data_IF_564727042765
#
_entry.id   IF_564727042765
#
_cell.length_a   1.000
_cell.length_b   1.000
_cell.length_c   1.000
_cell.angle_alpha   90.00
_cell.angle_beta   90.00
_cell.angle_gamma   90.00
#
_symmetry.space_group_name_H-M   'P 1'
#
loop_
_entity.id
_entity.type
_entity.pdbx_description
1 polymer ?
#
# COMPACT_ATOMS: atom_id res chain seq x y z
N UNK A 1 -0.85 22.39 10.55
CA UNK A 1 -1.33 22.43 9.13
C UNK A 1 -1.51 21.08 8.61
N UNK A 2 -0.55 20.13 8.78
CA UNK A 2 -1.10 18.58 8.11
C UNK A 2 -2.75 18.14 8.18
N UNK A 3 -2.85 18.22 9.44
CA UNK A 3 -4.13 17.56 9.67
C UNK A 3 -5.32 18.51 9.37
N UNK A 4 -5.52 19.78 9.13
CA UNK A 4 -6.45 20.81 8.99
C UNK A 4 -6.56 20.90 7.64
N UNK A 5 -5.37 20.16 6.70
CA UNK A 5 -5.32 20.12 5.04
C UNK A 5 -6.86 19.51 4.79
N UNK A 6 -6.89 18.41 5.08
CA UNK A 6 -8.20 17.60 4.78
C UNK A 6 -9.85 18.60 4.76
N UNK A 7 -9.50 18.97 5.50
CA UNK A 7 -10.78 20.43 5.98
C UNK A 7 -11.00 21.82 5.12
N UNK A 8 -9.83 21.92 4.34
CA UNK A 8 -9.13 23.34 3.81
C UNK A 8 -9.08 23.44 1.81
N UNK A 9 -9.29 21.69 2.26
CA UNK A 9 -8.23 21.69 0.42
C UNK A 9 -8.23 20.07 -0.06
N UNK A 10 -8.67 20.53 -1.34
CA UNK A 10 -9.04 19.02 -2.02
C UNK A 10 -8.02 18.45 -2.82
N UNK A 11 -7.56 17.80 -2.92
CA UNK A 11 -6.08 17.89 -3.87
C UNK A 11 -6.67 16.87 -4.94
N UNK A 12 -6.45 17.11 -6.11
CA UNK A 12 -6.42 16.52 -7.56
C UNK A 12 -5.24 16.04 -8.20
N UNK A 13 -5.72 15.03 -8.81
CA UNK A 13 -5.13 14.23 -10.13
C UNK A 13 -5.49 15.08 -11.56
N UNK A 14 -4.55 14.75 -12.59
CA UNK A 14 -4.57 15.14 -13.54
C UNK A 14 -5.40 14.21 -14.34
N UNK A 15 -5.74 13.11 -14.22
CA UNK A 15 -7.04 11.92 -15.04
C UNK A 15 -8.10 11.40 -13.60
N UNK A 16 -8.93 11.63 -14.53
CA UNK A 16 -10.41 10.61 -14.02
C UNK A 16 -9.57 9.55 -13.45
N UNK A 17 -9.71 8.70 -12.46
CA UNK A 17 -9.80 7.54 -11.85
C UNK A 17 -11.32 6.89 -12.06
N UNK A 18 -11.33 5.61 -12.53
CA UNK A 18 -12.84 4.63 -12.16
C UNK A 18 -12.93 4.17 -11.11
N UNK A 19 -11.64 3.53 -10.29
CA UNK A 19 -11.91 3.16 -9.19
C UNK A 19 -11.78 4.09 -7.99
N UNK A 20 -11.94 5.29 -8.37
CA UNK A 20 -12.14 6.40 -7.28
C UNK A 20 -13.53 6.70 -7.05
N UNK A 21 -14.13 6.49 -8.41
CA UNK A 21 -15.40 6.65 -8.88
C UNK A 21 -16.28 5.99 -8.31
N UNK A 22 -15.63 4.68 -8.49
CA UNK A 22 -16.74 3.55 -7.87
C UNK A 22 -16.75 3.46 -6.78
N UNK A 23 -15.13 3.64 -6.01
CA UNK A 23 -15.71 3.83 -4.44
C UNK A 23 -16.32 4.98 -3.78
N UNK A 24 -16.23 6.15 -4.82
CA UNK A 24 -17.39 7.27 -4.10
C UNK A 24 -18.53 7.06 -4.48
N UNK A 25 -18.70 6.28 -5.26
CA UNK A 25 -20.54 6.11 -5.74
C UNK A 25 -21.16 5.06 -4.36
N UNK A 26 -20.12 3.92 -4.30
CA UNK A 26 -20.46 3.03 -3.48
C UNK A 26 -20.80 3.48 -2.09
N UNK A 27 -19.72 4.32 -1.28
CA UNK A 27 -20.15 4.75 0.01
C UNK A 27 -20.75 5.96 -0.20
N UNK A 28 -21.22 6.44 -0.84
CA UNK A 28 -22.08 7.60 -0.81
C UNK A 28 -21.49 8.87 -0.57
N UNK A 29 -20.25 8.90 -1.63
CA UNK A 29 -19.29 9.77 -0.69
C UNK A 29 -19.43 10.88 -2.29
N UNK A 30 -19.53 12.36 -2.27
CA UNK A 30 -19.40 13.04 -3.67
C UNK A 30 -18.59 12.79 -4.52
N UNK A 31 -18.71 12.18 -5.81
CA UNK A 31 -18.55 11.74 -6.88
C UNK A 31 -17.44 12.95 -7.59
N UNK A 32 -16.15 12.88 -7.24
CA UNK A 32 -15.07 13.44 -7.79
C UNK A 32 -13.73 12.19 -8.52
N UNK A 33 -14.30 12.13 -9.62
CA UNK A 33 -12.76 10.82 -9.89
C UNK A 33 -11.89 11.18 -10.08
N UNK A 34 -11.63 12.90 -10.35
CA UNK A 34 -9.99 13.33 -10.03
C UNK A 34 -9.43 13.29 -8.74
N UNK A 35 -10.05 13.51 -7.71
CA UNK A 35 -9.74 13.69 -6.23
C UNK A 35 -8.34 12.50 -6.15
N UNK A 36 -7.43 13.10 -5.69
CA UNK A 36 -6.19 12.36 -5.17
C UNK A 36 -6.43 11.63 -3.65
N UNK A 37 -6.70 12.34 -2.66
CA UNK A 37 -7.03 12.21 -1.58
C UNK A 37 -6.13 12.41 -0.62
N UNK A 38 -4.73 13.31 -1.51
CA UNK A 38 -3.19 13.34 -1.00
C UNK A 38 -3.12 14.46 0.14
N UNK A 39 -4.48 15.21 0.30
CA UNK A 39 -4.49 16.10 1.37
C UNK A 39 -4.63 15.49 2.81
N UNK A 40 -5.02 13.95 2.95
CA UNK A 40 -5.30 12.60 4.21
C UNK A 40 -3.76 12.38 4.05
N UNK A 41 -2.84 12.87 3.35
CA UNK A 41 -1.74 11.63 4.06
C UNK A 41 -1.38 11.76 5.31
N UNK A 42 -1.64 12.79 6.37
CA UNK A 42 -0.81 12.22 7.38
C UNK A 42 -1.93 11.92 8.45
N UNK A 43 -3.33 11.75 7.60
CA UNK A 43 -4.58 11.05 8.15
C UNK A 43 -4.66 9.18 7.95
N UNK A 44 -3.61 8.87 6.97
CA UNK A 44 -2.93 8.22 6.50
C UNK A 44 -2.24 7.36 7.39
N UNK A 45 -1.10 7.94 7.91
CA UNK A 45 -0.01 7.70 8.54
C UNK A 45 -0.98 7.19 10.05
N UNK A 46 -1.81 7.99 10.68
CA UNK A 46 -2.67 8.03 12.09
C UNK A 46 -3.33 6.07 11.67
N UNK A 47 -3.79 5.95 10.70
CA UNK A 47 -4.36 5.03 10.62
C UNK A 47 -3.60 3.49 10.47
N UNK A 48 -2.46 3.62 10.49
CA UNK A 48 -0.98 2.66 10.83
C UNK A 48 -0.65 2.83 11.92
N UNK A 49 0.07 4.01 12.39
CA UNK A 49 0.52 4.22 13.67
C UNK A 49 0.06 4.24 14.60
N UNK A 50 -1.13 4.17 14.05
CA UNK A 50 -2.20 5.41 15.80
C UNK A 50 -1.71 6.02 15.89
N UNK A 51 -2.65 7.19 17.12
CA UNK A 51 -2.54 8.08 17.31
C UNK A 51 -1.49 8.76 18.21
N UNK A 52 -1.41 7.55 19.49
CA UNK A 52 0.02 7.20 20.40
C UNK A 52 1.28 7.15 19.40
N UNK A 53 1.56 6.03 18.46
CA UNK A 53 2.86 6.07 17.43
C UNK A 53 3.21 7.48 17.16
N UNK A 54 2.34 7.55 16.67
CA UNK A 54 2.21 9.29 15.70
C UNK A 54 3.23 10.36 16.59
N UNK A 55 2.11 10.35 17.16
CA UNK A 55 2.49 11.45 18.39
C UNK A 55 3.78 11.88 19.40
N UNK A 56 3.98 9.91 19.32
CA UNK A 56 5.69 9.77 20.03
C UNK A 56 6.46 10.11 18.95
N UNK A 57 6.10 9.98 17.99
CA UNK A 57 7.17 10.15 17.02
C UNK A 57 7.51 11.78 16.45
N UNK A 58 6.31 12.61 16.82
CA UNK A 58 6.84 13.91 16.35
C UNK A 58 7.08 14.64 17.38
N UNK A 59 7.18 14.41 18.30
CA UNK A 59 7.69 14.59 19.64
C UNK A 59 9.14 14.17 19.61
N UNK A 60 9.62 13.03 19.06
CA UNK A 60 10.87 12.66 18.55
C UNK A 60 11.86 13.75 17.57
N UNK A 61 11.03 13.47 16.69
CA UNK A 61 11.00 14.41 15.21
C UNK A 61 11.40 15.95 15.89
N UNK A 62 10.66 16.49 16.62
CA UNK A 62 11.17 18.37 16.94
C UNK A 62 11.73 18.13 17.73
N UNK A 63 12.71 17.03 19.10
CA UNK A 63 13.63 16.70 19.98
C UNK A 63 14.75 16.83 19.44
N UNK A 64 14.77 16.09 18.22
CA UNK A 64 16.38 15.76 17.47
C UNK A 64 16.73 16.76 16.24
N UNK A 65 15.61 17.39 16.08
CA UNK A 65 16.04 18.92 15.44
C UNK A 65 16.48 19.75 15.86
N UNK A 66 15.76 20.25 17.05
CA UNK A 66 16.05 20.88 17.88
C UNK A 66 17.76 20.52 18.50
N UNK A 67 17.97 19.67 18.69
CA UNK A 67 19.66 19.11 19.27
C UNK A 67 20.08 19.18 18.04
N UNK A 68 20.28 18.77 16.69
CA UNK A 68 20.78 19.14 15.28
C UNK A 68 21.20 21.22 15.46
N UNK A 69 19.81 21.77 15.59
CA UNK A 69 19.70 23.29 14.93
C UNK A 69 20.72 23.58 16.63
N UNK A 70 20.61 23.07 17.40
CA UNK A 70 21.47 23.65 18.82
C UNK A 70 22.63 23.08 18.87
N UNK A 71 23.17 22.53 17.86
CA UNK A 71 25.00 22.53 17.44
C UNK A 71 25.09 21.48 18.15
N UNK A 72 24.88 20.42 18.42
CA UNK A 72 24.86 19.15 19.28
C UNK A 72 24.49 17.98 18.60
N UNK A 73 25.05 17.39 17.03
CA UNK A 73 24.21 16.81 15.93
C UNK A 73 25.14 15.21 16.61
N UNK A 74 24.12 14.30 16.63
CA UNK A 74 24.71 13.19 17.13
C UNK A 74 24.07 12.22 15.51
N UNK A 75 24.11 10.72 15.38
CA UNK A 75 23.58 9.79 14.42
C UNK A 75 22.42 10.57 13.90
N UNK A 76 21.69 11.00 14.35
CA UNK A 76 20.36 11.51 14.59
C UNK A 76 19.96 12.42 13.43
N UNK A 77 21.22 13.21 13.60
CA UNK A 77 21.44 14.43 12.05
C UNK A 77 21.59 13.61 10.87
N UNK A 78 22.29 12.47 10.42
CA UNK A 78 21.91 12.04 9.13
C UNK A 78 20.56 11.27 9.19
N UNK A 79 19.83 10.66 9.80
CA UNK A 79 18.62 9.89 9.62
C UNK A 79 17.59 11.03 9.60
N UNK A 80 18.06 12.29 10.02
CA UNK A 80 17.07 13.42 9.66
C UNK A 80 17.06 14.19 8.29
N UNK A 81 18.16 14.15 7.75
CA UNK A 81 18.84 14.56 6.79
C UNK A 81 18.35 13.76 5.44
N UNK A 82 18.31 12.05 5.49
CA UNK A 82 17.99 11.33 4.67
C UNK A 82 16.52 11.23 4.39
N UNK A 83 15.67 10.59 5.71
CA UNK A 83 14.71 10.42 5.33
C UNK A 83 13.43 11.82 5.67
N UNK A 84 13.69 12.97 6.25
CA UNK A 84 12.83 13.84 6.47
C UNK A 84 12.58 14.35 5.31
N UNK A 85 13.45 14.73 4.12
CA UNK A 85 13.12 14.92 3.23
C UNK A 85 12.30 14.32 2.36
N UNK A 86 12.24 12.83 2.14
CA UNK A 86 10.74 12.13 1.70
C UNK A 86 9.82 12.21 2.33
N UNK A 87 9.75 12.18 4.06
CA UNK A 87 8.80 12.66 4.51
C UNK A 87 7.91 13.61 3.92
N UNK A 88 8.19 14.71 3.95
CA UNK A 88 8.06 16.40 3.54
C UNK A 88 7.48 16.18 2.29
N UNK A 89 7.68 15.28 1.64
CA UNK A 89 7.71 15.01 -0.38
C UNK A 89 5.97 14.40 0.23
N UNK A 90 5.92 13.51 1.03
CA UNK A 90 5.14 12.46 0.40
C UNK A 90 4.19 12.75 1.58
N UNK A 91 3.95 13.47 2.37
CA UNK A 91 2.82 14.50 3.41
C UNK A 91 2.07 15.29 2.53
N UNK A 92 2.90 16.27 1.66
CA UNK A 92 2.70 17.24 0.69
C UNK A 92 1.92 16.50 -0.88
N UNK A 93 2.58 15.84 -1.32
CA UNK A 93 1.83 15.63 -2.65
C UNK A 93 2.39 13.63 -3.04
N UNK A 94 2.02 13.02 -2.83
CA UNK A 94 2.58 11.41 -2.78
C UNK A 94 1.91 11.08 -3.85
N UNK A 95 1.60 11.38 -4.93
CA UNK A 95 1.54 11.46 -6.15
C UNK A 95 0.64 9.76 -6.82
N UNK A 96 -0.02 9.39 -6.05
CA UNK A 96 -0.33 8.17 -6.15
C UNK A 96 -2.02 7.80 -5.75
N UNK A 97 -3.00 7.14 -6.56
CA UNK A 97 -4.04 6.37 -6.24
C UNK A 97 -4.32 6.41 -4.93
N UNK A 98 -5.10 6.68 -4.28
CA UNK A 98 -5.41 6.28 -3.04
C UNK A 98 -6.13 5.20 -2.68
N UNK A 99 -5.77 4.23 -3.41
CA UNK A 99 -5.72 2.84 -2.98
C UNK A 99 -4.71 2.74 -2.01
N UNK A 100 -4.81 2.37 -0.68
CA UNK A 100 -4.33 2.06 0.58
C UNK A 100 -3.17 1.35 0.39
N UNK A 101 -3.52 -0.09 -0.43
CA UNK A 101 -2.32 -0.92 0.05
C UNK A 101 -0.95 -0.56 -1.31
N UNK A 102 -1.70 -0.01 -1.82
CA UNK A 102 -0.47 0.57 -2.98
C UNK A 102 0.02 2.03 -2.99
N UNK A 103 -0.74 3.04 -1.92
CA UNK A 103 -0.76 4.30 -1.10
C UNK A 103 0.45 3.77 -0.18
N UNK A 104 0.44 2.86 0.55
CA UNK A 104 1.66 2.64 1.56
C UNK A 104 3.10 2.15 1.23
N UNK A 105 2.77 1.48 0.18
CA UNK A 105 4.15 0.36 -0.79
C UNK A 105 5.04 2.01 -0.55
N UNK A 106 4.99 3.46 -0.70
CA UNK A 106 5.71 4.56 -0.61
C UNK A 106 6.09 4.89 1.02
N UNK A 107 5.21 4.67 1.67
CA UNK A 107 5.36 5.38 2.95
C UNK A 107 6.64 4.07 3.81
N UNK A 108 6.25 2.60 3.41
CA UNK A 108 6.39 1.57 4.06
C UNK A 108 8.50 1.42 3.75
N UNK A 109 9.06 1.60 2.71
CA UNK A 109 10.66 1.76 3.02
C UNK A 109 11.20 2.72 3.57
N UNK A 110 10.40 4.37 4.33
CA UNK A 110 11.16 5.42 4.18
C UNK A 110 10.33 6.39 5.09
N UNK A 111 8.98 6.43 5.22
CA UNK A 111 8.61 7.08 6.51
C UNK A 111 7.85 6.50 7.52
N UNK A 112 7.50 5.16 7.62
CA UNK A 112 7.28 4.02 8.85
C UNK A 112 8.51 4.00 9.28
N UNK A 113 9.46 3.57 9.02
CA UNK A 113 10.82 3.50 9.58
C UNK A 113 11.56 4.88 10.07
N UNK A 114 11.50 5.87 9.54
CA UNK A 114 11.68 6.93 10.02
C UNK A 114 10.76 7.57 11.89
N UNK A 115 9.66 7.36 11.27
CA UNK A 115 8.29 7.81 12.32
C UNK A 115 8.57 6.28 13.47
N UNK A 116 8.88 5.19 13.05
CA UNK A 116 9.40 3.94 14.00
C UNK A 116 10.78 4.57 14.91
N UNK A 117 11.74 4.81 14.64
CA UNK A 117 12.77 5.27 14.85
C UNK A 117 13.13 6.42 15.79
N UNK A 118 11.67 7.70 15.25
CA UNK A 118 11.95 8.36 16.41
C UNK A 118 11.15 8.15 17.38
N UNK A 119 10.04 7.37 17.34
CA UNK A 119 9.13 7.42 18.20
C UNK A 119 9.59 6.23 19.30
N UNK A 120 10.86 5.37 19.09
CA UNK A 120 12.07 4.46 19.84
C UNK A 120 12.95 5.67 20.22
N UNK A 121 13.46 6.20 19.43
CA UNK A 121 14.55 7.46 20.19
C UNK A 121 13.39 7.89 21.46
N UNK A 122 12.46 8.85 21.30
CA UNK A 122 11.45 9.85 22.56
C UNK A 122 11.48 8.41 23.63
N UNK A 123 10.66 7.00 23.86
CA UNK A 123 10.94 6.06 24.58
C UNK A 123 11.90 5.72 25.17
N UNK A 124 13.10 5.79 24.52
CA UNK A 124 14.20 5.11 24.72
C UNK A 124 14.95 6.82 25.90
N UNK A 125 14.86 7.48 25.39
CA UNK A 125 15.27 9.45 25.63
C UNK A 125 14.78 9.14 26.82
N UNK A 126 13.04 9.03 27.27
CA UNK A 126 12.63 9.21 28.81
C UNK A 126 13.18 8.17 29.62
N UNK A 127 13.13 7.03 29.18
CA UNK A 127 13.87 5.49 30.07
C UNK A 127 14.80 5.84 30.56
N UNK A 128 15.98 7.15 29.69
CA UNK A 128 16.98 7.11 30.05
C UNK A 128 17.54 8.31 30.89
N UNK A 129 16.22 9.33 31.12
CA UNK A 129 16.51 10.34 31.73
C UNK A 129 16.74 10.61 33.03
N UNK A 130 17.89 11.42 33.77
CA UNK A 130 18.19 11.21 35.01
C UNK A 130 17.23 11.44 36.30
N UNK A 131 17.01 11.21 37.83
CA UNK A 131 16.20 11.59 38.89
C UNK A 131 16.54 13.17 38.64
N UNK A 132 15.54 13.80 38.47
CA UNK A 132 15.38 15.49 38.51
C UNK A 132 16.30 15.59 39.98
N UNK A 133 16.87 16.66 39.66
CA UNK A 133 17.92 17.19 40.66
C UNK A 133 16.84 17.77 41.76
N UNK A 134 15.73 18.24 41.41
CA UNK A 134 14.39 18.49 42.96
C UNK A 134 14.31 17.28 43.57
N UNK A 135 13.72 16.42 42.66
CA UNK A 135 13.69 15.00 43.60
C UNK A 135 14.83 14.48 44.27
N UNK A 136 16.14 14.14 43.67
CA UNK A 136 17.29 14.19 44.65
C UNK A 136 18.03 15.03 45.54
N UNK A 137 17.32 16.04 45.94
CA UNK A 137 18.05 17.50 46.32
C UNK A 137 16.56 16.85 47.69
N UNK A 138 15.77 16.71 47.68
CA UNK A 138 14.80 16.94 48.42
C UNK A 138 14.99 15.85 50.15
N UNK A 139 15.88 16.66 51.20
CA UNK A 139 16.04 15.85 51.97
C UNK A 139 15.19 15.15 52.84
N UNK A 140 13.72 15.84 53.01
CA UNK A 140 12.69 14.97 53.87
C UNK A 140 12.48 13.63 53.48
N UNK A 141 11.93 13.22 54.68
CA UNK A 141 11.65 11.71 54.91
C UNK A 141 10.56 11.36 53.68
N UNK A 142 9.47 12.33 53.71
CA UNK A 142 8.17 11.55 52.02
C UNK A 142 9.44 11.90 51.01
N UNK A 143 10.87 12.17 50.96
CA UNK A 143 11.43 12.95 50.06
C UNK A 143 12.13 11.53 49.32
N UNK A 144 12.10 10.84 49.88
CA UNK A 144 12.87 9.31 50.14
C UNK A 144 12.04 8.68 49.35
N UNK A 145 10.89 8.47 50.21
CA UNK A 145 10.19 7.20 49.77
C UNK A 145 9.58 8.19 47.98
N UNK A 146 9.46 9.00 47.59
CA UNK A 146 9.34 10.12 46.40
C UNK A 146 10.57 9.53 45.17
N UNK A 147 11.75 9.13 45.73
CA UNK A 147 12.84 8.95 44.93
C UNK A 147 12.51 7.40 44.56
N UNK A 148 12.32 6.56 45.37
CA UNK A 148 12.31 5.12 45.22
C UNK A 148 11.14 5.13 44.63
N UNK A 149 9.92 5.47 44.34
CA UNK A 149 8.70 5.22 43.19
C UNK A 149 8.85 5.64 42.34
N UNK A 150 9.89 6.68 42.21
CA UNK A 150 9.80 7.07 40.78
C UNK A 150 10.53 6.36 39.64
N UNK A 151 11.47 5.71 39.67
CA UNK A 151 12.11 4.63 39.08
C UNK A 151 11.20 3.92 38.66
N UNK A 152 10.17 2.76 39.58
CA UNK A 152 8.82 2.06 38.88
C UNK A 152 7.69 2.64 38.18
N UNK A 153 7.67 3.92 38.99
CA UNK A 153 6.01 4.73 38.15
C UNK A 153 6.91 5.33 37.04
N UNK A 154 8.54 5.29 36.28
CA UNK A 154 8.43 5.82 35.71
C UNK A 154 8.87 4.18 34.44
N UNK A 155 9.38 3.10 34.83
CA UNK A 155 8.84 1.86 34.23
C UNK A 155 7.64 1.75 33.71
N UNK A 156 6.55 2.12 34.58
CA UNK A 156 5.26 2.08 34.16
C UNK A 156 4.99 2.66 33.12
N UNK A 157 4.97 3.75 33.60
CA UNK A 157 4.99 4.60 32.14
C UNK A 157 5.79 4.44 31.09
N UNK A 158 6.53 4.16 30.57
CA UNK A 158 7.50 4.01 29.39
C UNK A 158 6.47 2.46 29.22
N UNK A 159 6.53 1.12 29.65
CA UNK A 159 5.90 0.35 29.20
C UNK A 159 4.50 0.46 28.70
N UNK A 160 3.70 1.60 29.51
CA UNK A 160 2.34 2.06 29.10
C UNK A 160 2.32 2.61 27.67
N UNK A 161 3.22 3.48 27.52
CA UNK A 161 3.82 4.00 26.15
C UNK A 161 3.95 3.00 24.99
N UNK A 162 5.02 2.31 25.07
CA UNK A 162 5.18 1.09 24.49
C UNK A 162 3.88 0.55 24.05
N UNK A 163 3.21 -0.01 24.87
CA UNK A 163 2.02 -0.83 24.58
C UNK A 163 1.19 -0.30 23.89
N UNK A 164 0.95 1.48 24.18
CA UNK A 164 0.13 2.24 23.52
C UNK A 164 0.62 2.50 21.94
N UNK A 165 2.22 2.53 21.96
CA UNK A 165 3.06 2.69 20.35
C UNK A 165 2.17 1.39 19.29
N UNK A 166 2.49 0.69 20.11
CA UNK A 166 2.66 -1.16 19.36
C UNK A 166 1.23 -1.41 19.49
N UNK A 167 0.23 -0.81 20.20
CA UNK A 167 -0.89 -1.80 19.83
C UNK A 167 -1.73 -0.86 18.75
N UNK A 168 -1.79 0.29 18.17
CA UNK A 168 -1.81 1.14 17.22
C UNK A 168 -1.86 -0.14 15.83
N UNK A 169 -0.34 -0.01 15.34
CA UNK A 169 0.06 -1.42 14.43
C UNK A 169 -0.51 -2.26 14.61
N UNK A 170 -0.51 -3.26 15.58
CA UNK A 170 -1.24 -4.09 15.92
C UNK A 170 -2.82 -4.42 15.26
N UNK A 171 -3.07 -3.37 16.10
CA UNK A 171 -4.66 -3.30 15.82
C UNK A 171 -5.51 -2.73 14.28
N UNK A 172 -4.55 -2.34 13.62
CA UNK A 172 -4.33 -2.26 11.87
C UNK A 172 -4.06 -2.58 11.20
N UNK A 173 -3.05 -3.47 11.48
CA UNK A 173 -3.18 -4.88 10.99
C UNK A 173 -3.60 -6.68 10.97
N UNK A 174 -3.97 -6.67 12.50
CA UNK A 174 -4.90 -7.87 12.67
C UNK A 174 -6.15 -8.44 11.97
N UNK A 175 -6.88 -7.49 11.37
CA UNK A 175 -7.56 -7.65 10.64
C UNK A 175 -7.46 -8.65 9.45
N UNK A 176 -6.54 -8.14 9.03
CA UNK A 176 -6.24 -8.61 7.47
C UNK A 176 -4.72 -9.51 7.70
N UNK A 177 -4.23 -9.50 8.58
CA UNK A 177 -3.04 -9.92 9.02
C UNK A 177 -2.66 -11.56 7.95
N UNK A 178 -3.30 -12.32 7.80
CA UNK A 178 -3.44 -13.42 6.75
C UNK A 178 -3.42 -12.52 5.27
N UNK A 179 -3.90 -11.60 4.58
CA UNK A 179 -4.00 -11.32 3.94
C UNK A 179 -2.75 -10.68 2.78
N UNK A 180 -2.90 -11.33 1.37
CA UNK A 180 -1.50 -11.61 0.47
C UNK A 180 -2.30 -11.08 -0.92
N UNK A 181 -1.67 -10.16 -1.66
CA UNK A 181 -2.39 -9.84 -2.84
C UNK A 181 -2.13 -10.78 -3.79
N UNK A 182 -3.27 -11.31 -4.60
CA UNK A 182 -2.49 -12.29 -5.65
C UNK A 182 -2.32 -13.60 -5.14
N UNK A 183 -2.88 -14.09 -4.50
CA UNK A 183 -3.04 -15.55 -3.59
C UNK A 183 -3.39 -16.50 -4.40
N UNK A 184 -4.31 -16.39 -5.28
CA UNK A 184 -4.75 -16.88 -6.69
C UNK A 184 -4.10 -17.61 -7.55
N UNK A 185 -2.91 -16.11 -8.03
CA UNK A 185 -2.65 -15.97 -9.60
C UNK A 185 -2.03 -17.40 -9.81
N UNK A 186 -1.28 -17.81 -8.94
CA UNK A 186 -0.56 -19.41 -8.94
C UNK A 186 -1.33 -20.15 -9.57
N UNK A 187 -2.28 -20.29 -8.92
CA UNK A 187 -3.42 -21.11 -9.14
C UNK A 187 -3.90 -21.23 -11.20
N UNK A 188 -4.51 -19.86 -11.18
CA UNK A 188 -4.65 -19.28 -12.40
C UNK A 188 -3.97 -19.50 -13.22
N UNK A 189 -2.44 -19.14 -13.20
CA UNK A 189 -1.44 -19.43 -14.71
C UNK A 189 -1.13 -21.34 -14.19
N UNK A 190 -1.00 -21.56 -13.21
CA UNK A 190 -1.10 -23.10 -13.69
C UNK A 190 -1.95 -23.54 -14.04
N UNK A 191 -3.11 -23.32 -14.03
CA UNK A 191 -4.35 -23.90 -14.98
C UNK A 191 -3.98 -23.33 -16.22
N UNK A 192 -3.77 -22.01 -16.41
CA UNK A 192 -3.82 -22.14 -18.04
C UNK A 192 -2.48 -22.34 -18.61
N UNK A 193 -1.44 -23.26 -17.78
CA UNK A 193 -0.57 -24.03 -18.27
C UNK A 193 -0.52 -25.38 -19.05
N UNK A 194 -1.82 -25.80 -18.14
CA UNK A 194 -2.37 -26.85 -17.87
C UNK A 194 -2.99 -27.90 -19.56
N UNK A 195 -4.11 -26.16 -19.35
CA UNK A 195 -5.20 -26.45 -20.36
C UNK A 195 -4.84 -25.78 -21.87
N UNK A 196 -3.97 -24.48 -21.99
CA UNK A 196 -3.30 -23.95 -23.16
C UNK A 196 -2.29 -24.86 -23.99
N UNK A 197 -2.24 -25.61 -25.13
CA UNK A 197 -1.32 -26.04 -25.85
C UNK A 197 0.32 -25.58 -25.51
N UNK A 198 1.25 -26.45 -26.16
CA UNK A 198 2.69 -26.10 -26.09
C UNK A 198 2.91 -25.01 -26.98
N UNK A 199 2.28 -25.04 -28.26
CA UNK A 199 2.47 -24.08 -28.98
C UNK A 199 1.61 -22.74 -28.81
N UNK A 200 0.89 -22.59 -27.81
CA UNK A 200 0.19 -20.87 -27.28
C UNK A 200 0.96 -20.10 -27.30
N UNK A 201 0.64 -18.73 -27.78
CA UNK A 201 0.97 -17.70 -27.64
C UNK A 201 -0.39 -16.56 -26.82
N UNK A 202 0.55 -16.24 -25.72
CA UNK A 202 -0.77 -15.61 -24.54
C UNK A 202 -0.57 -14.33 -24.99
N UNK A 203 -1.64 -13.51 -25.54
CA UNK A 203 -2.09 -12.23 -25.43
C UNK A 203 -3.30 -11.40 -24.38
N UNK A 204 -2.53 -10.84 -24.14
CA UNK A 204 -3.79 -10.26 -22.60
C UNK A 204 -4.53 -8.84 -23.04
N UNK A 205 -5.95 -9.01 -23.36
CA UNK A 205 -6.85 -8.04 -23.50
C UNK A 205 -7.65 -7.04 -21.96
N UNK A 206 -7.26 -5.82 -21.60
CA UNK A 206 -7.70 -5.46 -21.02
C UNK A 206 -6.85 -5.70 -19.54
N UNK A 207 -7.43 -5.66 -18.43
CA UNK A 207 -6.41 -5.28 -17.27
C UNK A 207 -5.15 -6.84 -17.25
N UNK A 208 -5.36 -7.99 -18.03
CA UNK A 208 -4.93 -9.07 -18.30
C UNK A 208 -3.60 -8.67 -18.71
N UNK A 209 -3.61 -8.41 -19.44
CA UNK A 209 -2.42 -7.44 -19.83
C UNK A 209 -0.92 -7.23 -18.97
N UNK A 210 -1.75 -6.97 -17.91
CA UNK A 210 -0.66 -5.83 -16.86
C UNK A 210 -0.14 -7.33 -15.69
N UNK A 211 -1.07 -7.85 -15.48
CA UNK A 211 -1.59 -9.51 -14.21
C UNK A 211 -0.88 -10.28 -14.61
N UNK A 212 -1.26 -11.22 -15.78
CA UNK A 212 -1.10 -12.06 -16.18
C UNK A 212 -0.28 -12.92 -17.23
N UNK A 213 -0.19 -12.53 -18.58
CA UNK A 213 0.69 -11.94 -19.45
C UNK A 213 2.07 -12.56 -19.17
N UNK A 214 2.89 -11.70 -18.31
CA UNK A 214 4.31 -11.87 -17.66
C UNK A 214 4.37 -13.24 -16.87
N UNK A 215 3.31 -13.54 -16.21
CA UNK A 215 3.29 -14.43 -15.07
C UNK A 215 3.32 -15.64 -16.16
N UNK A 216 2.41 -15.56 -17.19
CA UNK A 216 2.41 -17.29 -18.11
C UNK A 216 3.91 -17.04 -18.43
N UNK A 217 4.11 -16.07 -19.42
CA UNK A 217 5.75 -16.37 -19.64
C UNK A 217 6.61 -16.70 -19.02
N UNK A 218 6.44 -16.43 -17.83
CA UNK A 218 7.50 -16.59 -16.99
C UNK A 218 7.29 -18.26 -16.29
N UNK A 219 6.17 -18.59 -16.12
CA UNK A 219 5.99 -20.06 -14.95
C UNK A 219 5.80 -21.24 -16.32
N UNK A 220 5.08 -21.21 -17.26
CA UNK A 220 4.56 -22.10 -18.48
C UNK A 220 6.01 -22.29 -19.48
N UNK A 221 6.69 -21.29 -19.98
CA UNK A 221 7.95 -20.98 -20.32
C UNK A 221 6.82 -21.12 -21.58
N UNK A 222 6.35 -20.26 -21.87
CA UNK A 222 5.50 -20.00 -23.58
C UNK A 222 5.39 -18.58 -23.92
N UNK A 223 5.98 -18.27 -25.08
CA UNK A 223 5.12 -16.92 -25.50
C UNK A 223 4.14 -15.96 -24.88
N UNK A 224 4.24 -15.05 -24.36
CA UNK A 224 3.24 -14.29 -24.15
C UNK A 224 3.54 -12.64 -24.71
N UNK A 225 2.65 -11.58 -25.22
CA UNK A 225 2.39 -10.36 -25.88
C UNK A 225 1.39 -9.57 -24.87
N UNK A 226 1.67 -8.39 -24.97
CA UNK A 226 0.94 -7.63 -24.44
C UNK A 226 1.15 -6.17 -25.45
N UNK A 227 -0.42 -5.72 -25.88
CA UNK A 227 -0.46 -4.60 -26.50
C UNK A 227 -0.78 -3.28 -25.54
N UNK A 228 -0.03 -2.67 -25.49
CA UNK A 228 -0.02 -0.95 -24.50
C UNK A 228 -0.97 -0.36 -25.77
N UNK A 229 -2.63 -0.51 -25.24
CA UNK A 229 -3.14 0.74 -25.43
C UNK A 229 -3.93 1.30 -24.34
N UNK A 230 -3.90 2.82 -24.16
CA UNK A 230 -5.16 3.42 -22.97
C UNK A 230 -5.79 2.73 -22.37
N UNK A 231 -6.56 1.69 -23.35
CA UNK A 231 -7.89 0.99 -22.50
C UNK A 231 -7.10 -0.37 -22.11
N UNK A 232 -6.29 -0.77 -22.72
CA UNK A 232 -5.98 -2.08 -22.53
C UNK A 232 -6.76 -2.96 -23.66
N UNK A 233 -7.43 -2.58 -24.37
CA UNK A 233 -8.00 -3.51 -25.47
C UNK A 233 -7.80 -2.86 -26.97
N UNK A 234 -6.64 -4.09 -27.67
CA UNK A 234 -6.14 -4.17 -28.97
C UNK A 234 -7.59 -3.90 -30.33
N UNK A 235 -7.11 -3.31 -30.95
CA UNK A 235 -7.10 -3.21 -32.29
C UNK A 235 -7.64 -4.62 -32.81
N UNK A 236 -9.16 -4.96 -33.37
CA UNK A 236 -9.00 -6.02 -34.41
C UNK A 236 -7.98 -6.22 -35.29
N UNK A 237 -7.82 -5.09 -36.50
CA UNK A 237 -6.71 -5.77 -37.14
C UNK A 237 -5.37 -5.59 -36.79
N UNK A 238 -5.07 -4.98 -35.77
CA UNK A 238 -3.99 -5.52 -35.12
C UNK A 238 -3.61 -7.08 -34.47
N UNK A 239 -4.68 -7.17 -33.81
CA UNK A 239 -4.87 -8.82 -33.01
C UNK A 239 -4.98 -9.71 -34.48
N UNK A 240 -5.23 -9.27 -35.52
CA UNK A 240 -5.14 -10.58 -36.87
C UNK A 240 -4.00 -10.34 -37.60
N UNK A 241 -3.16 -8.83 -36.98
CA UNK A 241 -1.86 -8.99 -37.69
C UNK A 241 -0.69 -9.81 -36.96
N UNK A 242 -0.39 -9.71 -35.69
CA UNK A 242 -0.13 -10.61 -34.53
C UNK A 242 -0.28 -12.06 -34.79
N UNK A 243 -1.45 -12.06 -34.64
CA UNK A 243 -2.03 -13.89 -35.01
C UNK A 243 -1.04 -14.80 -36.46
N UNK A 244 -1.25 -13.61 -37.57
CA UNK A 244 -0.62 -14.23 -38.77
C UNK A 244 1.04 -14.50 -38.57
N UNK A 245 0.82 -13.36 -38.12
CA UNK A 245 2.63 -13.43 -36.97
C UNK A 245 3.40 -14.71 -36.65
N UNK A 246 2.57 -14.73 -35.48
CA UNK A 246 2.96 -16.24 -35.23
C UNK A 246 2.37 -17.23 -35.43
N UNK A 247 1.34 -17.22 -36.43
CA UNK A 247 0.70 -18.84 -37.21
C UNK A 247 1.97 -18.75 -38.31
N UNK A 248 2.50 -17.78 -38.69
CA UNK A 248 3.75 -18.42 -39.77
C UNK A 248 5.09 -18.84 -38.78
N UNK A 249 5.14 -18.70 -37.57
CA UNK A 249 6.02 -19.52 -36.45
C UNK A 249 5.68 -20.87 -36.21
N UNK A 250 4.77 -21.40 -36.77
CA UNK A 250 3.92 -22.74 -35.86
C UNK A 250 3.42 -21.99 -34.56
N UNK A 251 2.77 -21.11 -34.82
CA UNK A 251 2.42 -20.84 -32.97
C UNK A 251 0.61 -20.36 -33.36
N UNK A 252 -0.07 -20.91 -31.92
CA UNK A 252 -1.17 -20.31 -32.14
C UNK A 252 -1.61 -19.04 -30.83
N UNK A 253 -1.80 -18.15 -31.27
CA UNK A 253 -2.63 -17.03 -30.69
C UNK A 253 -3.68 -17.15 -30.24
N UNK A 254 -3.75 -17.39 -28.49
CA UNK A 254 -4.98 -16.90 -27.82
C UNK A 254 -5.08 -15.72 -27.06
N UNK A 255 -6.33 -15.52 -26.84
CA UNK A 255 -6.56 -14.26 -26.42
C UNK A 255 -6.97 -14.68 -25.11
N UNK A 256 -6.54 -13.89 -23.80
CA UNK A 256 -6.45 -13.93 -22.42
C UNK A 256 -7.55 -12.71 -21.89
N UNK A 257 -8.89 -12.62 -20.79
CA UNK A 257 -9.58 -11.34 -20.45
C UNK A 257 -10.46 -11.70 -19.48
N UNK A 258 -11.03 -10.69 -18.57
CA UNK A 258 -11.57 -10.99 -17.68
C UNK A 258 -12.76 -10.89 -18.19
N UNK A 259 -13.79 -10.54 -18.87
CA UNK A 259 -14.97 -9.96 -20.04
C UNK A 259 -14.73 -10.61 -21.14
N UNK A 260 -15.27 -11.70 -21.19
CA UNK A 260 -15.90 -12.70 -22.69
C UNK A 260 -16.23 -11.73 -23.86
N UNK A 261 -17.32 -10.87 -23.29
CA UNK A 261 -17.36 -9.70 -24.52
C UNK A 261 -16.24 -9.20 -25.26
N UNK A 262 -14.89 -8.72 -24.61
CA UNK A 262 -14.49 -8.35 -25.22
C UNK A 262 -13.16 -8.52 -25.36
N UNK A 263 -13.59 -9.93 -25.44
CA UNK A 263 -13.01 -11.22 -26.69
C UNK A 263 -13.31 -11.14 -27.36
N UNK A 264 -14.22 -10.99 -27.81
CA UNK A 264 -14.99 -10.96 -29.54
C UNK A 264 -15.20 -10.28 -29.93
N UNK A 265 -15.33 -8.87 -29.14
CA UNK A 265 -14.49 -7.49 -29.72
C UNK A 265 -13.52 -7.87 -30.54
N UNK A 266 -12.61 -8.05 -30.13
CA UNK A 266 -11.01 -8.33 -30.34
C UNK A 266 -10.65 -8.77 -31.63
N UNK A 267 -12.20 -9.63 -31.63
CA UNK A 267 -11.65 -10.70 -32.60
C UNK A 267 -11.51 -11.85 -32.84
N UNK A 268 -11.87 -12.30 -31.09
CA UNK A 268 -11.94 -14.27 -31.01
C UNK A 268 -13.05 -14.77 -31.59
N UNK A 269 -12.94 -15.96 -31.73
CA UNK A 269 -14.63 -16.71 -30.54
C UNK A 269 -14.58 -17.36 -29.58
N UNK A 270 -16.09 -17.30 -29.52
CA UNK A 270 -16.66 -17.39 -28.11
C UNK A 270 -15.34 -17.85 -26.83
N UNK A 271 -15.85 -18.01 -25.56
CA UNK A 271 -14.72 -18.74 -25.02
C UNK A 271 -14.75 -19.71 -24.77
N UNK A 272 -14.04 -20.65 -25.37
CA UNK A 272 -13.47 -22.25 -25.09
C UNK A 272 -12.95 -22.74 -23.85
N UNK A 273 -12.41 -21.83 -23.24
CA UNK A 273 -11.98 -21.85 -21.91
C UNK A 273 -12.08 -20.89 -20.69
N UNK A 274 -12.71 -21.32 -19.32
CA UNK A 274 -12.60 -20.25 -18.30
C UNK A 274 -11.93 -20.98 -17.37
N UNK A 275 -11.18 -20.03 -16.60
CA UNK A 275 -10.07 -20.59 -15.65
C UNK A 275 -11.36 -19.80 -14.42
N UNK A 276 -10.91 -20.35 -13.50
CA UNK A 276 -12.05 -19.80 -12.24
C UNK A 276 -11.37 -19.91 -10.79
N UNK A 277 -10.99 -18.57 -10.36
CA UNK A 277 -10.43 -18.90 -8.62
C UNK A 277 -11.08 -18.13 -7.84
N UNK A 278 -11.54 -18.40 -6.56
CA UNK A 278 -11.81 -17.59 -5.36
C UNK A 278 -10.59 -17.09 -5.07
N UNK A 279 -10.54 -15.82 -4.38
CA UNK A 279 -9.66 -15.09 -3.67
C UNK A 279 -10.02 -14.07 -2.60
N UNK A 280 -8.98 -14.00 -1.71
CA UNK A 280 -9.83 -12.73 -0.92
C UNK A 280 -9.15 -11.81 -1.43
N UNK A 281 -9.77 -10.15 -1.39
CA UNK A 281 -9.39 -9.35 -1.71
C UNK A 281 -9.74 -7.65 -0.49
N UNK A 282 -9.06 -6.85 -0.24
CA UNK A 282 -8.81 -6.39 0.76
C UNK A 282 -9.90 -5.24 0.48
N UNK A 283 -10.75 -4.90 0.86
CA UNK A 283 -11.85 -4.02 0.05
C UNK A 283 -10.65 -2.51 -0.15
N UNK A 284 -11.36 -1.86 -0.77
CA UNK A 284 -10.44 -0.71 -1.53
C UNK A 284 -11.91 0.44 -0.63
N UNK A 285 -11.01 1.48 0.21
CA UNK A 285 -11.63 2.45 1.29
C UNK A 285 -10.71 3.58 0.67
N UNK A 286 -11.64 5.09 0.98
CA UNK A 286 -11.47 6.24 0.67
C UNK A 286 -10.92 7.03 2.03
N UNK A 287 -11.92 6.91 2.84
CA UNK A 287 -12.09 7.88 4.13
C UNK A 287 -11.58 7.07 5.67
N UNK A 288 -10.97 5.37 5.03
CA UNK A 288 -10.82 4.89 6.62
C UNK A 288 -9.84 3.78 5.89
N UNK A 289 -8.85 3.17 6.77
CA UNK A 289 -8.18 2.24 6.23
C UNK A 289 -8.88 0.85 6.23
N UNK A 290 -8.46 0.46 4.92
CA UNK A 290 -9.01 -1.10 4.72
C UNK A 290 -8.81 -2.40 5.72
N UNK A 291 -10.19 -2.59 6.10
CA UNK A 291 -10.18 -3.78 7.69
C UNK A 291 -10.71 -5.05 7.44
N UNK A 292 -11.32 -5.09 5.87
CA UNK A 292 -12.32 -5.91 5.11
C UNK A 292 -12.22 -6.65 4.25
N UNK A 293 -11.82 -8.30 4.61
CA UNK A 293 -11.28 -8.93 3.71
C UNK A 293 -13.40 -9.44 2.54
N UNK A 294 -12.68 -9.17 1.32
CA UNK A 294 -14.32 -9.70 0.41
C UNK A 294 -13.78 -11.24 -0.27
N UNK A 295 -14.88 -11.75 -0.34
CA UNK A 295 -14.63 -12.58 -1.31
C UNK A 295 -14.42 -12.19 -2.62
N UNK A 296 -13.86 -12.85 -3.57
CA UNK A 296 -13.83 -12.22 -5.16
C UNK A 296 -13.40 -13.36 -5.71
N UNK A 297 -14.39 -13.68 -7.04
CA UNK A 297 -14.56 -15.01 -7.80
C UNK A 297 -13.68 -13.84 -9.03
N UNK A 298 -12.96 -14.45 -9.25
CA UNK A 298 -12.05 -13.81 -10.34
C UNK A 298 -12.23 -15.07 -11.92
N UNK A 299 -12.84 -15.10 -12.99
CA UNK A 299 -12.94 -15.88 -13.92
C UNK A 299 -12.36 -15.26 -15.04
N UNK A 300 -10.95 -16.15 -15.57
CA UNK A 300 -10.32 -15.83 -16.51
C UNK A 300 -11.05 -16.58 -18.33
N UNK A 301 -11.59 -15.62 -18.99
CA UNK A 301 -11.72 -16.24 -20.39
C UNK A 301 -10.35 -16.28 -21.17
N UNK A 302 -10.76 -17.47 -22.25
CA UNK A 302 -9.68 -17.67 -22.82
C UNK A 302 -10.17 -18.22 -24.15
N UNK A 303 -9.72 -17.73 -25.34
CA UNK A 303 -10.40 -18.31 -26.68
C UNK A 303 -8.82 -18.23 -27.46
N UNK A 304 -9.24 -19.06 -28.68
CA UNK A 304 -8.34 -18.46 -29.99
C UNK A 304 -8.73 -17.42 -30.70
N UNK A 305 -7.81 -16.91 -31.07
CA UNK A 305 -7.67 -15.54 -31.54
C UNK A 305 -8.48 -15.81 -33.05
#
# INVERSE_FOLDING_TARGET
LVWVRPHVQEARSLGASALVESIQRRDGLDVDPSRSYDESSAVWLAWYLGPFGLATAVVGLAACTRRVVAGRPGPEALVLATLVPPLVLYLYRPSIYPDHLWATRRYLPVVFPLLILLAAWTIASVARQPVPARVRAARWPPARWLTTRWRPARAAAVAALVVAVVGGPLAATAPVWRFQVYDDMAAQVGELCRVLPDDAVLLGVGDTQRTTTRAFATVCDRPAATVMTADGVPPPDMVARVRAGWEAEGRTLWLVGTDPALLERVGSGPPTVSVRTESNVLRPTLTHRPDTLVEQERVLAVAPA
#
